data_IF_585621909159
#
_entry.id   IF_585621909159
#
_cell.length_a   1.000
_cell.length_b   1.000
_cell.length_c   1.000
_cell.angle_alpha   90.00
_cell.angle_beta   90.00
_cell.angle_gamma   90.00
#
_symmetry.space_group_name_H-M   'P 1'
#
loop_
_entity.id
_entity.type
_entity.pdbx_description
1 polymer ?
#
# COMPACT_ATOMS: atom_id res chain seq x y z
N UNK A 1 27.52 59.29 -23.77
CA UNK A 1 26.78 58.82 -22.82
C UNK A 1 25.60 59.21 -21.80
N UNK A 2 26.10 60.14 -22.52
CA UNK A 2 24.69 60.92 -21.65
C UNK A 2 22.81 61.06 -22.12
N UNK A 3 23.01 60.17 -23.49
CA UNK A 3 21.80 59.51 -23.80
C UNK A 3 21.65 58.01 -23.64
N UNK A 4 22.66 57.57 -23.04
CA UNK A 4 22.26 55.94 -22.85
C UNK A 4 21.95 55.40 -21.52
N UNK A 5 22.64 56.87 -20.24
CA UNK A 5 22.31 57.09 -19.33
C UNK A 5 20.67 57.08 -18.64
N UNK A 6 20.35 58.31 -19.98
CA UNK A 6 18.65 58.44 -19.67
C UNK A 6 17.62 57.82 -19.89
N UNK A 7 18.24 56.48 -21.44
CA UNK A 7 17.41 55.41 -21.18
C UNK A 7 17.53 54.05 -20.23
N UNK A 8 18.45 54.72 -19.74
CA UNK A 8 18.42 52.86 -18.76
C UNK A 8 17.91 53.57 -17.32
N UNK A 9 17.78 54.90 -17.25
CA UNK A 9 16.67 55.41 -15.91
C UNK A 9 15.45 55.56 -16.61
N UNK A 10 15.02 55.39 -17.74
CA UNK A 10 13.83 55.16 -18.18
C UNK A 10 12.88 53.93 -17.78
N UNK A 11 14.24 52.68 -18.03
CA UNK A 11 13.62 51.66 -17.85
C UNK A 11 13.33 51.11 -16.51
N UNK A 12 14.43 51.88 -15.60
CA UNK A 12 14.53 51.81 -14.07
C UNK A 12 13.21 52.36 -13.90
N UNK A 13 12.50 53.31 -13.92
CA UNK A 13 11.62 53.98 -13.46
C UNK A 13 10.17 53.29 -14.14
N UNK A 14 10.24 52.37 -15.22
CA UNK A 14 9.26 51.81 -15.42
C UNK A 14 8.80 50.58 -14.88
N UNK A 15 9.88 49.77 -14.09
CA UNK A 15 9.58 48.43 -13.00
C UNK A 15 9.26 49.23 -11.50
N UNK A 16 9.54 50.50 -11.48
CA UNK A 16 8.52 50.76 -10.12
C UNK A 16 7.13 50.79 -10.29
N UNK A 17 6.59 51.18 -11.34
CA UNK A 17 5.44 50.84 -11.31
C UNK A 17 4.13 49.79 -11.12
N UNK A 18 5.26 48.51 -11.41
CA UNK A 18 5.05 47.35 -11.34
C UNK A 18 4.79 46.60 -10.02
N UNK A 19 5.06 47.53 -9.22
CA UNK A 19 5.50 47.14 -7.63
C UNK A 19 4.41 47.55 -6.48
N UNK A 20 2.60 47.86 -7.01
CA UNK A 20 1.66 48.42 -6.08
C UNK A 20 1.40 46.90 -5.39
N UNK A 21 1.68 47.05 -4.56
CA UNK A 21 1.12 45.40 -2.92
C UNK A 21 -0.18 45.94 -2.19
N UNK A 22 -1.04 45.13 -2.10
CA UNK A 22 -1.76 45.73 -1.35
C UNK A 22 -1.42 44.87 -0.03
N UNK A 23 -1.62 45.22 1.10
CA UNK A 23 -1.60 44.78 2.52
C UNK A 23 -2.77 44.16 2.88
N UNK A 24 -3.19 42.72 3.46
CA UNK A 24 -3.97 42.40 3.75
C UNK A 24 -3.91 41.77 4.86
N UNK A 25 -4.78 41.83 5.92
CA UNK A 25 -4.89 41.57 7.33
C UNK A 25 -5.80 40.51 7.88
N UNK A 26 -5.81 39.45 8.43
CA UNK A 26 -7.11 38.58 8.64
C UNK A 26 -6.80 37.44 9.66
N UNK A 27 -7.94 37.17 10.63
CA UNK A 27 -7.56 35.97 11.38
C UNK A 27 -8.68 34.30 10.66
N UNK A 28 -7.95 33.65 10.87
CA UNK A 28 -8.36 32.27 10.80
C UNK A 28 -8.91 31.84 12.48
N UNK A 29 -10.24 31.01 12.12
CA UNK A 29 -10.52 29.76 13.54
C UNK A 29 -11.45 28.80 12.83
N UNK A 30 -11.69 28.26 13.48
CA UNK A 30 -12.54 27.03 13.52
C UNK A 30 -14.36 27.85 13.88
N UNK A 31 -15.47 26.45 13.73
CA UNK A 31 -16.43 27.24 14.16
C UNK A 31 -16.73 26.92 15.51
N UNK A 32 -15.82 26.71 16.45
CA UNK A 32 -15.58 26.93 17.93
C UNK A 32 -15.41 28.49 17.92
N UNK A 33 -14.61 29.37 17.19
CA UNK A 33 -14.09 30.51 17.92
C UNK A 33 -12.62 30.45 17.68
N UNK A 34 -11.87 29.08 18.17
CA UNK A 34 -10.41 28.72 18.75
C UNK A 34 -9.72 28.96 17.29
N UNK A 35 -8.71 30.23 17.56
CA UNK A 35 -7.33 30.58 16.43
C UNK A 35 -6.60 29.53 15.88
N UNK A 36 -6.90 29.40 14.61
CA UNK A 36 -6.11 28.52 13.53
C UNK A 36 -4.57 28.51 13.45
N UNK A 37 -4.19 28.37 14.18
CA UNK A 37 -2.09 27.70 13.86
C UNK A 37 -1.82 27.23 12.71
N UNK A 38 -0.73 28.10 12.34
CA UNK A 38 -0.03 27.10 11.33
C UNK A 38 -0.70 26.75 9.84
N UNK A 39 -2.07 27.62 9.48
CA UNK A 39 -2.82 27.69 8.41
C UNK A 39 -2.10 28.14 7.52
N UNK A 40 -2.24 27.60 6.41
CA UNK A 40 -1.64 28.03 5.23
C UNK A 40 -2.51 29.11 4.44
N UNK A 41 -2.36 30.28 3.81
CA UNK A 41 -2.61 31.05 2.98
C UNK A 41 -1.76 31.27 2.36
N UNK A 42 -2.66 31.12 1.01
CA UNK A 42 -1.74 31.48 -0.30
C UNK A 42 -2.61 32.69 -1.26
N UNK A 43 -2.11 33.16 -1.98
CA UNK A 43 -2.76 34.28 -2.72
C UNK A 43 -3.19 33.26 -3.94
N UNK A 44 -4.40 32.86 -5.08
CA UNK A 44 -4.61 32.58 -5.93
C UNK A 44 -4.03 32.93 -7.20
N UNK A 45 -3.96 33.62 -7.30
CA UNK A 45 -3.28 34.41 -8.72
C UNK A 45 -2.25 34.32 -9.02
N UNK A 46 -1.10 34.52 -8.07
CA UNK A 46 0.26 33.91 -7.36
C UNK A 46 0.71 32.89 -6.38
N UNK A 47 0.54 31.11 -6.41
CA UNK A 47 0.74 30.32 -6.00
C UNK A 47 1.90 30.09 -5.25
N UNK A 48 2.62 31.18 -5.11
CA UNK A 48 3.96 31.47 -5.32
C UNK A 48 4.21 32.63 -4.24
N UNK A 49 3.18 33.31 -3.68
CA UNK A 49 2.92 33.74 -2.47
C UNK A 49 2.23 33.09 -1.21
N UNK A 50 2.96 32.98 -0.33
CA UNK A 50 2.19 32.19 0.50
C UNK A 50 2.94 32.44 1.95
N UNK A 51 1.74 32.96 3.24
CA UNK A 51 1.94 33.06 4.27
C UNK A 51 1.32 31.88 5.32
N UNK A 52 1.64 31.95 6.76
CA UNK A 52 1.53 31.30 7.84
C UNK A 52 0.68 31.70 8.94
N UNK A 53 0.10 31.35 9.07
CA UNK A 53 -1.20 32.43 10.75
C UNK A 53 0.21 31.82 11.55
N UNK A 54 0.30 32.92 12.55
CA UNK A 54 0.98 33.28 13.35
C UNK A 54 0.26 32.50 14.74
N UNK A 55 0.24 32.21 16.31
CA UNK A 55 -0.06 31.74 17.40
C UNK A 55 -1.41 32.17 17.83
N UNK A 56 -1.80 33.65 17.41
CA UNK A 56 -3.01 33.89 17.48
C UNK A 56 -4.11 33.44 16.66
N UNK A 57 -3.55 32.86 15.27
CA UNK A 57 -4.71 32.67 13.90
C UNK A 57 -4.30 33.81 12.95
N UNK A 58 -3.40 35.03 13.40
CA UNK A 58 -3.76 35.88 12.59
C UNK A 58 -2.28 35.85 11.31
N UNK A 59 -2.59 36.76 10.32
CA UNK A 59 -1.75 36.23 8.77
C UNK A 59 -2.00 37.94 8.20
N UNK A 60 -0.58 38.27 8.13
CA UNK A 60 -0.51 39.81 6.71
C UNK A 60 0.17 39.45 5.68
N UNK A 61 -0.52 39.04 4.46
CA UNK A 61 -0.13 38.75 3.32
C UNK A 61 -0.29 40.06 2.35
N UNK A 62 1.17 40.16 1.48
CA UNK A 62 0.88 41.46 0.50
C UNK A 62 0.41 40.69 -0.85
N UNK A 63 -0.35 40.82 -1.47
CA UNK A 63 -0.46 41.19 -2.97
C UNK A 63 -0.80 41.86 -3.76
N UNK A 64 -0.42 41.47 -4.68
CA UNK A 64 -0.96 42.01 -5.95
C UNK A 64 -2.36 43.21 -5.70
N UNK A 65 -2.43 44.08 -7.00
CA UNK A 65 -3.48 45.10 -7.13
C UNK A 65 -4.89 44.47 -7.61
N UNK A 66 -4.06 43.65 -8.93
CA UNK A 66 -5.19 42.80 -9.71
C UNK A 66 -6.29 41.47 -8.43
N UNK A 67 -5.42 41.28 -7.80
CA UNK A 67 -5.67 39.89 -7.16
C UNK A 67 -6.71 40.11 -5.77
N UNK A 68 -7.83 39.51 -5.78
CA UNK A 68 -9.28 39.49 -5.21
C UNK A 68 -9.24 38.44 -4.20
N UNK A 69 -8.50 37.06 -4.24
CA UNK A 69 -9.03 35.95 -3.99
C UNK A 69 -7.92 35.36 -3.26
N UNK A 70 -8.51 34.85 -2.12
CA UNK A 70 -7.10 33.75 -1.27
C UNK A 70 -7.98 32.81 -0.62
N UNK A 71 -6.99 31.75 -0.80
CA UNK A 71 -7.43 30.16 -0.69
C UNK A 71 -6.32 29.90 0.79
N UNK A 72 -7.17 28.93 2.01
CA UNK A 72 -6.96 28.95 3.28
C UNK A 72 -7.27 27.49 3.08
N UNK A 73 -6.46 26.81 3.67
CA UNK A 73 -6.02 25.50 3.92
C UNK A 73 -5.35 25.29 5.25
N UNK A 74 -5.98 24.65 6.06
CA UNK A 74 -5.39 24.07 7.29
C UNK A 74 -5.45 22.40 7.57
N UNK A 75 -4.37 21.71 7.81
CA UNK A 75 -4.56 20.21 8.35
C UNK A 75 -5.62 20.10 8.77
N UNK A 76 -6.96 19.04 8.62
CA UNK A 76 -7.89 18.99 9.17
C UNK A 76 -9.12 19.46 8.94
N UNK A 77 -9.02 20.79 8.01
CA UNK A 77 -10.18 21.65 7.70
C UNK A 77 -10.44 21.82 6.22
N UNK A 78 -11.34 21.60 5.47
CA UNK A 78 -11.87 22.18 4.38
C UNK A 78 -10.99 23.33 3.76
N UNK A 79 -10.39 23.12 2.61
CA UNK A 79 -10.28 24.41 1.98
C UNK A 79 -11.34 25.82 1.60
N UNK A 80 -10.98 26.60 1.65
CA UNK A 80 -11.88 27.91 1.87
C UNK A 80 -11.04 28.61 1.13
N UNK A 81 -11.84 29.04 0.07
CA UNK A 81 -11.50 30.21 -1.60
C UNK A 81 -12.23 31.56 -0.81
N UNK A 82 -11.73 32.35 -0.40
CA UNK A 82 -12.18 33.55 -0.01
C UNK A 82 -11.87 35.11 -0.88
N UNK A 83 -12.96 35.85 -1.53
CA UNK A 83 -13.11 37.15 -2.03
C UNK A 83 -12.23 38.24 -1.25
N UNK A 84 -11.51 38.51 -0.75
CA UNK A 84 -10.84 39.63 -0.12
C UNK A 84 -11.88 40.73 -0.28
N UNK A 85 -12.92 41.37 0.90
CA UNK A 85 -13.29 42.33 1.55
C UNK A 85 -12.87 43.39 2.59
N UNK A 86 -14.28 43.76 2.96
CA UNK A 86 -13.55 44.47 4.31
C UNK A 86 -12.41 43.99 5.04
N UNK A 87 -11.71 45.11 5.40
CA UNK A 87 -10.34 44.57 6.46
C UNK A 87 -10.44 45.06 8.04
N UNK A 88 -10.61 44.61 8.75
CA UNK A 88 -9.64 42.87 8.79
C UNK A 88 -10.41 41.82 8.49
N UNK A 89 -9.92 40.53 8.05
CA UNK A 89 -10.99 39.71 7.25
C UNK A 89 -10.78 38.64 8.62
N UNK A 90 -12.28 38.58 8.80
CA UNK A 90 -12.19 37.48 9.53
C UNK A 90 -13.10 35.75 8.58
N UNK A 91 -12.17 34.59 9.04
CA UNK A 91 -12.14 33.55 8.00
C UNK A 91 -12.41 32.11 8.97
N UNK A 92 -13.90 31.78 9.15
CA UNK A 92 -14.33 30.81 9.71
C UNK A 92 -13.90 29.49 8.73
N UNK A 93 -13.36 28.35 9.23
CA UNK A 93 -13.04 27.14 8.73
C UNK A 93 -13.81 26.25 9.31
N UNK A 94 -14.17 25.43 8.36
CA UNK A 94 -14.77 24.31 8.68
C UNK A 94 -13.69 22.64 8.88
N UNK A 95 -14.38 21.98 9.87
CA UNK A 95 -13.08 20.64 9.87
C UNK A 95 -13.38 19.71 8.83
N UNK A 96 -12.91 19.31 8.32
CA UNK A 96 -12.79 18.10 7.29
C UNK A 96 -13.25 16.67 8.05
N UNK A 97 -14.70 16.52 7.70
CA UNK A 97 -15.03 15.56 8.30
C UNK A 97 -15.03 14.19 7.41
N UNK A 98 -13.80 14.43 6.28
CA UNK A 98 -14.07 13.45 5.11
C UNK A 98 -13.52 12.10 5.45
N UNK A 99 -12.98 11.79 6.84
CA UNK A 99 -13.44 10.46 7.33
C UNK A 99 -14.94 9.22 6.84
N UNK A 100 -16.06 10.51 6.80
CA UNK A 100 -16.97 9.96 7.30
C UNK A 100 -17.78 9.34 5.84
N UNK A 101 -17.27 10.26 4.29
CA UNK A 101 -17.30 9.89 3.27
C UNK A 101 -16.98 9.19 2.46
N UNK A 102 -16.33 8.00 3.21
CA UNK A 102 -15.96 6.50 2.35
C UNK A 102 -17.29 5.68 1.75
N UNK A 103 -17.16 6.05 0.90
CA UNK A 103 -18.11 5.28 -0.10
C UNK A 103 -17.54 3.49 0.11
N UNK A 104 -18.71 2.83 0.18
CA UNK A 104 -18.64 1.23 0.57
C UNK A 104 -20.00 0.61 -1.00
N UNK A 105 -18.91 -0.22 -1.55
CA UNK A 105 -19.85 -0.40 -2.49
C UNK A 105 -20.23 -1.75 -2.29
N UNK A 106 -22.03 -1.87 -2.14
CA UNK A 106 -22.76 -3.17 -1.84
C UNK A 106 -24.17 -3.42 -3.17
N UNK A 107 -23.08 -4.20 -3.66
CA UNK A 107 -23.95 -4.87 -5.12
C UNK A 107 -24.07 -3.78 -6.22
N UNK A 108 -24.79 -3.13 -7.00
CA UNK A 108 -24.58 -2.26 -7.54
C UNK A 108 -25.22 -0.53 -7.31
N UNK A 109 -25.18 -0.70 -5.93
CA UNK A 109 -25.29 0.73 -5.37
C UNK A 109 -24.50 1.25 -4.50
N UNK A 110 -24.19 2.88 -5.05
CA UNK A 110 -23.14 2.93 -3.93
C UNK A 110 -23.49 3.89 -2.52
N UNK A 111 -23.31 2.69 -1.70
CA UNK A 111 -24.27 3.43 -0.07
C UNK A 111 -22.55 3.89 1.25
N UNK A 112 -23.40 5.30 1.60
CA UNK A 112 -22.55 5.52 2.45
C UNK A 112 -22.23 4.32 3.63
N UNK A 113 -21.34 4.34 4.16
CA UNK A 113 -20.53 3.38 4.98
C UNK A 113 -21.65 3.64 6.55
N UNK A 114 -22.43 4.84 6.71
CA UNK A 114 -23.16 5.38 8.00
C UNK A 114 -24.49 4.60 7.97
N UNK A 115 -24.95 4.38 6.53
CA UNK A 115 -26.39 3.88 6.14
C UNK A 115 -26.13 2.47 5.75
N UNK A 116 -25.46 1.49 6.07
CA UNK A 116 -25.27 0.38 5.55
C UNK A 116 -25.46 -0.83 7.11
N UNK A 117 -26.96 -0.70 6.91
CA UNK A 117 -27.05 -2.56 8.06
C UNK A 117 -26.30 -3.70 7.98
N UNK A 118 -25.80 -4.19 7.17
CA UNK A 118 -25.18 -4.97 7.18
C UNK A 118 -24.17 -5.02 7.99
N UNK A 119 -23.25 -5.85 7.92
CA UNK A 119 -21.66 -6.40 8.58
C UNK A 119 -21.23 -6.59 6.95
N UNK A 120 -20.06 -4.75 6.87
CA UNK A 120 -19.59 -4.80 5.57
C UNK A 120 -18.20 -4.30 6.20
N UNK A 121 -16.73 -4.64 6.11
CA UNK A 121 -15.77 -4.15 6.20
C UNK A 121 -15.47 -3.52 4.87
N UNK A 122 -14.69 -2.46 5.33
CA UNK A 122 -14.26 -1.68 3.97
C UNK A 122 -12.51 -1.29 4.27
N UNK A 123 -12.00 -1.43 3.44
CA UNK A 123 -10.58 -1.17 2.94
C UNK A 123 -10.00 -0.07 2.26
N UNK A 124 -9.92 0.91 2.71
CA UNK A 124 -8.98 1.92 1.55
C UNK A 124 -7.73 1.35 0.21
N UNK A 125 -7.96 1.80 -0.51
CA UNK A 125 -6.56 1.23 -1.63
C UNK A 125 -5.51 2.42 -0.78
N UNK A 126 -5.60 3.19 -0.12
CA UNK A 126 -4.26 4.13 0.80
C UNK A 126 -3.70 3.29 1.68
N UNK A 127 -4.41 2.69 1.92
CA UNK A 127 -4.25 1.66 3.36
C UNK A 127 -3.36 0.06 2.82
N UNK A 128 -3.98 -0.11 1.54
CA UNK A 128 -3.71 -1.79 0.82
C UNK A 128 -1.94 -1.25 0.13
N UNK A 129 -2.14 -0.15 -0.29
CA UNK A 129 -0.35 0.25 -0.86
C UNK A 129 0.62 0.71 0.20
N UNK A 130 0.26 0.59 1.41
CA UNK A 130 0.68 0.80 2.00
C UNK A 130 1.84 -0.96 2.35
N UNK A 131 0.84 -1.93 2.02
CA UNK A 131 1.88 -2.94 1.91
C UNK A 131 2.55 -3.00 0.82
N UNK A 132 3.99 -3.65 0.76
CA UNK A 132 5.13 -4.03 -0.18
C UNK A 132 4.50 -5.63 -0.85
N UNK A 133 3.44 -6.10 -0.65
CA UNK A 133 3.31 -7.13 -1.30
C UNK A 133 3.27 -7.50 -3.06
N UNK A 134 3.80 -8.39 -3.50
CA UNK A 134 3.18 -8.81 -4.78
C UNK A 134 2.05 -9.09 -5.21
N UNK A 135 1.49 -9.76 -3.91
CA UNK A 135 -0.13 -9.69 -4.73
C UNK A 135 -1.25 -9.25 -3.92
N UNK A 136 -2.19 -8.68 -4.41
CA UNK A 136 -3.29 -8.23 -3.68
C UNK A 136 -3.98 -8.92 -2.83
N UNK A 137 -4.14 -10.33 -2.73
CA UNK A 137 -4.67 -10.82 -1.46
C UNK A 137 -3.76 -11.00 -0.56
N UNK A 138 -2.40 -10.86 -0.77
CA UNK A 138 -1.74 -10.88 0.33
C UNK A 138 -1.11 -9.76 1.24
N UNK A 139 -1.71 -8.00 0.22
CA UNK A 139 -1.87 -7.13 1.18
C UNK A 139 -2.89 -7.25 1.78
N UNK A 140 -4.32 -7.42 1.88
CA UNK A 140 -5.10 -8.05 2.89
C UNK A 140 -5.31 -8.55 3.93
N UNK A 141 -3.82 -9.24 4.08
CA UNK A 141 -3.34 -9.99 5.61
C UNK A 141 -3.59 -9.23 6.58
N UNK A 142 -4.47 -9.60 7.20
CA UNK A 142 -4.31 -8.95 9.02
C UNK A 142 -5.11 -7.61 9.08
N UNK A 143 -5.88 -7.05 7.76
CA UNK A 143 -5.82 -5.71 7.87
C UNK A 143 -7.93 -5.85 7.40
N UNK A 144 -8.41 -6.77 7.35
CA UNK A 144 -9.63 -6.09 7.60
C UNK A 144 -10.39 -7.67 8.65
N UNK A 145 -10.80 -7.35 9.31
CA UNK A 145 -11.82 -8.16 10.70
C UNK A 145 -12.12 -9.09 10.10
N UNK A 146 -12.29 -11.03 10.30
CA UNK A 146 -13.09 -11.86 10.08
C UNK A 146 -13.10 -12.25 8.68
N UNK A 147 -11.71 -11.91 8.10
CA UNK A 147 -10.89 -12.77 6.91
C UNK A 147 -10.28 -12.81 7.49
N UNK A 148 -9.95 -14.07 7.08
CA UNK A 148 -9.11 -15.49 7.06
C UNK A 148 -7.71 -15.41 5.93
N UNK A 149 -6.98 -15.72 5.96
CA UNK A 149 -6.11 -15.54 4.72
C UNK A 149 -5.11 -17.26 4.97
N UNK A 150 -4.91 -17.75 3.96
CA UNK A 150 -3.53 -18.75 4.14
C UNK A 150 -2.80 -18.89 3.20
N UNK A 151 -1.45 -18.78 3.29
CA UNK A 151 -0.73 -18.75 2.02
C UNK A 151 0.00 -20.13 2.28
N UNK A 152 -0.69 -20.83 1.13
CA UNK A 152 -0.29 -22.28 1.35
C UNK A 152 1.29 -22.54 -0.05
N UNK A 153 1.41 -21.56 -0.91
CA UNK A 153 2.98 -21.71 -1.69
C UNK A 153 3.84 -19.91 -1.34
N UNK A 154 5.64 -20.19 -0.92
CA UNK A 154 5.94 -19.29 -1.30
C UNK A 154 6.74 -19.16 -3.07
N UNK A 155 6.08 -19.32 -3.65
CA UNK A 155 6.89 -19.56 -5.29
C UNK A 155 6.38 -18.00 -5.25
N UNK A 156 7.06 -17.47 -6.51
CA UNK A 156 6.58 -16.26 -6.92
C UNK A 156 5.65 -16.90 -7.91
N UNK A 157 4.63 -16.49 -8.24
CA UNK A 157 3.42 -16.13 -8.63
C UNK A 157 2.34 -17.67 -8.56
N UNK A 158 2.61 -18.22 -7.48
CA UNK A 158 1.83 -19.05 -6.99
C UNK A 158 1.95 -18.75 -5.88
N UNK A 159 2.05 -17.36 -5.39
CA UNK A 159 2.16 -17.67 -3.66
C UNK A 159 0.64 -16.36 -3.04
N UNK A 160 0.00 -16.34 -3.75
CA UNK A 160 -1.28 -15.68 -3.46
C UNK A 160 -1.90 -16.36 -2.39
N UNK A 161 -2.68 -15.79 -1.56
CA UNK A 161 -2.96 -16.34 -0.55
C UNK A 161 -4.50 -17.07 -0.43
N UNK A 162 -4.72 -17.75 -0.39
CA UNK A 162 -6.47 -18.26 -0.34
C UNK A 162 -7.31 -17.23 0.72
N UNK A 163 -8.04 -17.11 0.32
CA UNK A 163 -8.75 -16.04 1.32
C UNK A 163 -10.78 -16.49 1.67
N UNK A 164 -10.63 -16.79 2.88
CA UNK A 164 -11.76 -17.52 3.58
C UNK A 164 -12.18 -15.83 4.30
N UNK A 165 -14.08 -15.44 4.24
CA UNK A 165 -15.08 -14.73 4.84
C UNK A 165 -15.47 -15.53 6.49
N UNK A 166 -15.09 -15.12 7.59
CA UNK A 166 -15.69 -15.75 8.80
C UNK A 166 -15.02 -17.58 8.74
N UNK A 167 -14.15 -17.72 7.95
CA UNK A 167 -13.38 -19.07 8.23
C UNK A 167 -14.49 -20.15 6.68
N UNK A 168 -14.01 -21.25 6.97
CA UNK A 168 -14.96 -22.17 6.11
C UNK A 168 -16.07 -22.48 6.50
N UNK A 169 -16.98 -22.15 5.46
CA UNK A 169 -18.40 -22.28 5.39
C UNK A 169 -18.76 -23.96 5.04
N UNK A 170 -17.69 -24.34 3.94
CA UNK A 170 -18.85 -25.81 3.21
C UNK A 170 -17.48 -26.89 3.46
N UNK A 171 -17.99 -28.27 4.00
CA UNK A 171 -16.44 -29.02 4.18
C UNK A 171 -16.44 -30.08 2.61
N UNK A 172 -18.00 -30.08 1.66
CA UNK A 172 -18.20 -30.32 0.41
C UNK A 172 -17.83 -30.05 -0.71
N UNK A 173 -16.51 -29.98 -1.26
CA UNK A 173 -16.40 -29.78 -2.63
C UNK A 173 -16.20 -28.85 -3.58
N UNK A 174 -17.08 -27.75 -3.04
CA UNK A 174 -17.67 -26.50 -3.76
C UNK A 174 -16.37 -25.87 -3.23
N UNK A 175 -16.22 -24.94 -3.81
CA UNK A 175 -15.39 -23.99 -3.92
C UNK A 175 -15.46 -23.17 -2.81
N UNK A 176 -14.88 -22.98 -1.63
CA UNK A 176 -14.66 -21.97 -0.23
C UNK A 176 -14.26 -20.48 0.04
N UNK A 177 -14.94 -20.32 -2.04
CA UNK A 177 -13.55 -18.91 -1.96
C UNK A 177 -14.41 -18.25 -2.13
N UNK A 178 -14.89 -17.12 -1.64
CA UNK A 178 -15.81 -15.67 -1.77
C UNK A 178 -16.01 -15.43 -3.21
N UNK A 179 -17.13 -14.84 -3.70
CA UNK A 179 -17.38 -14.07 -5.03
C UNK A 179 -16.61 -13.32 -4.80
N UNK A 180 -15.95 -12.83 -5.71
CA UNK A 180 -15.03 -11.62 -6.34
C UNK A 180 -15.86 -10.92 -7.42
N UNK A 181 -16.20 -9.76 -6.94
CA UNK A 181 -16.89 -8.40 -7.90
C UNK A 181 -15.93 -7.64 -7.86
N UNK A 182 -15.32 -6.93 -9.64
CA UNK A 182 -14.61 -5.85 -9.63
C UNK A 182 -15.44 -5.13 -10.75
N UNK A 183 -15.66 -3.69 -9.90
CA UNK A 183 -16.62 -2.60 -11.03
C UNK A 183 -17.76 -3.58 -11.33
N UNK A 184 -18.57 -3.88 -10.64
CA UNK A 184 -19.79 -4.90 -10.78
C UNK A 184 -20.16 -5.96 -11.66
N UNK A 185 -19.16 -6.73 -11.95
CA UNK A 185 -18.60 -7.66 -12.60
C UNK A 185 -17.85 -8.76 -12.04
N UNK A 186 -18.56 -9.79 -12.52
CA UNK A 186 -17.68 -10.91 -11.33
C UNK A 186 -16.02 -11.39 -12.53
N UNK A 187 -15.70 -11.33 -11.35
CA UNK A 187 -13.98 -11.45 -11.63
C UNK A 187 -13.66 -12.65 -11.37
N UNK A 188 -12.88 -13.60 -11.84
CA UNK A 188 -12.35 -14.97 -11.95
C UNK A 188 -11.39 -14.89 -10.78
N UNK A 189 -11.58 -15.62 -9.54
CA UNK A 189 -10.96 -15.97 -8.42
C UNK A 189 -9.31 -16.14 -8.39
N UNK A 190 -8.86 -16.66 -9.84
CA UNK A 190 -7.74 -17.57 -9.99
C UNK A 190 -6.82 -16.03 -10.63
N UNK A 191 -7.29 -15.44 -10.92
CA UNK A 191 -7.06 -14.02 -11.58
C UNK A 191 -6.74 -13.00 -10.54
N UNK A 192 -7.07 -13.11 -9.74
CA UNK A 192 -7.17 -11.98 -8.43
C UNK A 192 -5.34 -11.52 -8.06
N UNK A 193 -5.01 -12.38 -8.12
CA UNK A 193 -3.63 -12.39 -8.09
C UNK A 193 -3.12 -11.29 -9.16
N UNK A 194 -3.45 -11.14 -9.99
CA UNK A 194 -2.98 -10.86 -11.44
C UNK A 194 -3.76 -8.71 -11.03
N UNK A 195 -4.54 -8.52 -9.93
CA UNK A 195 -4.64 -7.10 -9.65
C UNK A 195 -4.05 -6.81 -9.15
N UNK A 196 -3.65 -4.80 -9.66
CA UNK A 196 -2.63 -4.02 -8.58
C UNK A 196 -3.00 -3.50 -7.40
N UNK A 197 -2.99 -3.72 -6.23
CA UNK A 197 -3.44 -2.95 -4.98
C UNK A 197 -3.02 -1.19 -5.41
N UNK A 198 -2.22 -1.03 -6.77
CA UNK A 198 -2.53 0.20 -6.85
C UNK A 198 -3.65 0.94 -7.82
N UNK A 199 -4.56 -0.16 -8.80
CA UNK A 199 -5.59 0.33 -9.12
C UNK A 199 -6.80 -0.02 -8.86
N UNK A 200 -6.61 0.20 -7.45
CA UNK A 200 -7.71 -0.31 -6.64
C UNK A 200 -7.67 0.84 -5.84
N UNK A 201 -9.25 1.60 -5.54
CA UNK A 201 -9.56 2.68 -4.87
C UNK A 201 -10.23 2.09 -3.63
N UNK A 202 -10.90 1.18 -3.40
CA UNK A 202 -11.50 0.55 -2.52
C UNK A 202 -11.76 -0.90 -2.46
N UNK A 203 -11.60 -1.69 -1.20
CA UNK A 203 -12.54 -2.92 -1.27
C UNK A 203 -13.54 -2.87 -0.26
N UNK A 204 -14.65 -3.80 -0.63
CA UNK A 204 -15.64 -3.89 0.53
C UNK A 204 -15.82 -5.95 0.62
N UNK A 205 -15.12 -6.01 1.95
CA UNK A 205 -15.65 -7.20 2.17
C UNK A 205 -16.94 -7.53 2.41
N UNK A 206 -18.53 -8.13 2.03
CA UNK A 206 -19.55 -8.38 2.55
C UNK A 206 -19.55 -9.74 3.41
N UNK A 207 -19.77 -9.57 4.73
CA UNK A 207 -19.71 -10.79 5.45
C UNK A 207 -21.02 -11.44 5.52
N UNK A 208 -22.40 -11.09 5.58
CA UNK A 208 -23.77 -10.92 6.34
C UNK A 208 -24.68 -11.34 4.53
N UNK A 209 -25.87 -12.66 5.55
CA UNK A 209 -26.54 -13.20 4.33
C UNK A 209 -27.59 -11.72 3.90
N UNK A 210 -27.35 -10.64 4.50
CA UNK A 210 -28.47 -9.59 3.93
C UNK A 210 -27.22 -8.60 3.12
N UNK A 211 -25.98 -8.44 3.07
CA UNK A 211 -25.24 -7.77 2.58
C UNK A 211 -25.23 -8.67 1.29
N UNK A 212 -25.05 -9.81 1.03
CA UNK A 212 -24.54 -11.29 -0.15
C UNK A 212 -25.86 -11.69 -0.89
N UNK A 213 -26.64 -11.45 -0.28
CA UNK A 213 -28.28 -11.68 -0.47
C UNK A 213 -28.15 -11.23 -2.40
N UNK A 214 -27.85 -9.89 -3.13
CA UNK A 214 -28.18 -9.59 -3.98
C UNK A 214 -27.21 -10.26 -4.61
N UNK A 215 -26.29 -10.96 -4.64
CA UNK A 215 -25.23 -11.77 -5.28
C UNK A 215 -26.04 -13.19 -5.58
N UNK A 216 -26.76 -13.66 -4.71
CA UNK A 216 -27.62 -15.10 -4.80
C UNK A 216 -26.51 -16.07 -4.12
N UNK A 217 -26.72 -17.36 -4.36
CA UNK A 217 -26.31 -18.48 -3.91
C UNK A 217 -24.57 -18.33 -3.81
N UNK A 218 -23.93 -17.43 -4.96
CA UNK A 218 -22.78 -17.62 -5.13
C UNK A 218 -22.09 -16.72 -4.29
N UNK A 219 -22.52 -15.87 -3.53
CA UNK A 219 -22.45 -14.84 -2.50
C UNK A 219 -22.52 -15.81 -1.10
N UNK A 220 -22.82 -16.89 -1.56
CA UNK A 220 -23.10 -17.48 0.15
C UNK A 220 -21.89 -17.86 0.98
N UNK A 221 -20.29 -17.75 0.44
CA UNK A 221 -18.85 -17.79 0.77
C UNK A 221 -18.74 -16.18 1.64
N UNK A 222 -19.83 -15.34 1.19
CA UNK A 222 -19.45 -14.11 1.22
C UNK A 222 -18.80 -13.81 -0.37
N UNK A 223 -18.42 -11.86 -0.31
CA UNK A 223 -18.52 -11.81 -1.72
C UNK A 223 -17.27 -10.46 -0.73
N UNK A 224 -16.41 -10.01 -2.34
CA UNK A 224 -15.27 -9.17 -2.08
C UNK A 224 -15.68 -8.66 -3.41
N UNK A 225 -15.97 -7.49 -2.74
CA UNK A 225 -16.29 -6.28 -4.06
C UNK A 225 -15.47 -5.40 -3.86
N UNK A 226 -14.61 -4.74 -5.38
CA UNK A 226 -13.48 -3.82 -5.36
C UNK A 226 -13.89 -3.16 -6.23
N UNK A 227 -13.34 -1.55 -6.45
CA UNK A 227 -13.87 0.05 -6.50
C UNK A 227 -12.16 -0.36 -7.27
N UNK A 228 -12.37 -0.13 -8.82
CA UNK A 228 -10.77 0.49 -9.34
C UNK A 228 -11.08 1.89 -9.45
N UNK A 229 -9.66 2.55 -8.98
CA UNK A 229 -9.99 4.02 -9.12
C UNK A 229 -10.12 4.65 -10.78
N UNK A 230 -10.76 5.88 -10.47
CA UNK A 230 -11.39 6.26 -11.91
C UNK A 230 -10.78 7.81 -11.53
N UNK A 231 -10.86 8.12 -13.02
CA UNK A 231 -10.38 9.73 -12.91
C UNK A 231 -11.44 10.74 -12.29
N UNK A 232 -10.42 11.38 -11.96
CA UNK A 232 -10.94 12.83 -11.46
C UNK A 232 -11.02 14.20 -12.55
N UNK A 233 -11.98 15.12 -12.06
CA UNK A 233 -12.23 16.31 -12.78
C UNK A 233 -11.03 17.08 -12.02
N UNK A 234 -10.04 16.98 -12.09
CA UNK A 234 -8.75 18.11 -11.73
C UNK A 234 -7.45 17.58 -12.57
N UNK A 235 -6.49 18.50 -12.82
CA UNK A 235 -6.16 18.64 -13.95
C UNK A 235 -4.95 17.48 -13.76
N UNK A 236 -3.98 17.46 -14.61
CA UNK A 236 -3.21 15.82 -14.91
C UNK A 236 -2.62 15.88 -13.25
N UNK A 237 -2.72 14.26 -13.46
CA UNK A 237 -1.66 13.95 -12.09
C UNK A 237 -0.79 12.86 -12.34
N UNK A 238 0.38 13.01 -12.09
CA UNK A 238 1.44 11.78 -12.56
C UNK A 238 1.66 11.22 -11.23
N UNK A 239 1.31 10.10 -10.87
CA UNK A 239 2.37 9.34 -9.87
C UNK A 239 3.06 8.35 -10.11
N UNK A 240 4.71 8.66 -9.75
CA UNK A 240 5.63 7.41 -10.06
C UNK A 240 5.76 6.88 -8.58
N UNK A 241 5.64 5.30 -8.92
CA UNK A 241 6.32 4.76 -7.31
C UNK A 241 6.96 3.66 -7.73
N UNK A 242 8.10 3.42 -6.98
CA UNK A 242 8.81 2.34 -6.79
C UNK A 242 9.08 1.72 -5.40
N UNK A 243 8.77 0.21 -5.26
CA UNK A 243 9.08 -0.18 -4.25
C UNK A 243 10.23 -1.05 -4.55
N UNK A 244 10.93 -1.36 -3.56
CA UNK A 244 12.00 -2.24 -3.47
C UNK A 244 12.52 -3.31 -1.60
N UNK A 245 12.58 -4.64 -2.35
CA UNK A 245 12.41 -5.53 -1.19
C UNK A 245 13.32 -6.02 -0.98
N UNK A 246 13.90 -6.86 0.06
CA UNK A 246 14.59 -7.85 0.07
C UNK A 246 13.63 -9.46 0.92
N UNK A 247 13.16 -10.52 0.27
CA UNK A 247 12.47 -11.42 0.98
C UNK A 247 13.84 -12.46 1.60
N UNK A 248 13.67 -12.71 2.62
CA UNK A 248 14.49 -14.02 3.32
C UNK A 248 13.80 -14.53 4.54
N UNK A 249 14.26 -15.74 4.78
CA UNK A 249 13.35 -17.49 5.46
C UNK A 249 13.42 -16.59 6.81
N UNK A 250 12.28 -16.53 7.51
CA UNK A 250 11.72 -16.17 9.10
C UNK A 250 12.25 -16.96 9.80
N UNK A 251 12.43 -18.28 9.67
CA UNK A 251 13.16 -19.53 10.03
C UNK A 251 13.85 -20.41 9.52
N UNK A 252 14.99 -20.39 9.50
CA UNK A 252 16.08 -21.67 8.86
C UNK A 252 16.05 -23.07 9.66
N UNK A 253 15.52 -23.86 9.39
CA UNK A 253 15.20 -24.95 10.27
C UNK A 253 17.13 -25.47 10.00
N UNK A 254 18.14 -25.47 11.15
CA UNK A 254 19.49 -26.59 11.37
C UNK A 254 19.06 -27.51 11.48
N UNK A 255 18.98 -28.53 10.30
CA UNK A 255 19.31 -29.63 10.54
C UNK A 255 20.82 -29.78 11.78
N UNK A 256 20.59 -31.03 12.07
CA UNK A 256 22.13 -31.39 13.03
C UNK A 256 23.18 -31.74 11.57
N UNK A 257 24.35 -31.61 11.72
CA UNK A 257 25.04 -32.46 10.84
C UNK A 257 25.34 -33.77 11.07
N UNK A 258 26.32 -34.33 9.72
CA UNK A 258 26.26 -35.65 9.48
C UNK A 258 26.79 -36.34 10.54
N UNK A 259 28.00 -35.60 11.27
CA UNK A 259 28.53 -36.43 12.22
C UNK A 259 27.30 -36.65 13.86
N UNK A 260 26.99 -35.77 14.07
CA UNK A 260 25.68 -35.87 15.17
C UNK A 260 24.67 -36.89 15.06
N UNK A 261 23.69 -36.51 13.65
CA UNK A 261 22.57 -37.46 13.30
C UNK A 261 23.60 -38.73 12.97
N UNK A 262 24.51 -39.06 12.71
CA UNK A 262 24.95 -40.66 12.75
C UNK A 262 25.26 -41.46 14.14
N UNK A 263 25.98 -40.08 15.05
CA UNK A 263 26.38 -40.84 16.17
C UNK A 263 24.50 -40.93 17.20
N UNK A 264 23.90 -40.25 16.68
CA UNK A 264 22.38 -40.51 17.28
C UNK A 264 22.07 -41.95 16.69
N UNK A 265 21.98 -42.12 15.54
CA UNK A 265 21.46 -43.32 14.88
C UNK A 265 22.69 -44.95 15.35
N UNK A 266 23.73 -44.41 15.49
CA UNK A 266 24.74 -45.18 16.09
C UNK A 266 23.76 -45.59 17.56
N UNK A 267 23.85 -44.59 18.54
CA UNK A 267 22.97 -44.31 20.00
C UNK A 267 21.42 -45.65 19.87
N UNK A 268 21.21 -45.09 18.25
CA UNK A 268 19.47 -45.61 18.60
C UNK A 268 19.61 -47.33 18.41
N UNK A 269 20.40 -47.61 17.28
CA UNK A 269 20.98 -49.13 17.41
C UNK A 269 21.22 -49.93 18.27
N UNK A 270 22.22 -49.34 18.77
CA UNK A 270 22.56 -49.81 20.16
C UNK A 270 21.92 -50.01 21.15
N UNK A 271 20.94 -48.96 21.21
CA UNK A 271 19.74 -49.13 22.53
C UNK A 271 18.45 -50.60 22.37
N UNK A 272 18.58 -50.18 21.13
CA UNK A 272 17.71 -51.65 20.52
C UNK A 272 18.57 -52.85 20.31
N UNK A 273 19.36 -52.94 20.64
CA UNK A 273 20.68 -54.45 20.64
C UNK A 273 20.59 -54.98 19.31
N UNK A 274 20.69 -53.71 18.34
CA UNK A 274 20.92 -54.37 17.24
C UNK A 274 22.92 -54.16 17.07
N UNK A 275 23.44 -54.27 16.06
CA UNK A 275 24.74 -54.16 15.78
C UNK A 275 24.48 -52.74 14.08
N UNK A 276 24.92 -51.54 14.89
CA UNK A 276 25.08 -50.21 14.33
C UNK A 276 25.57 -50.75 13.49
N UNK A 277 26.61 -51.20 12.76
CA UNK A 277 27.67 -51.48 11.53
C UNK A 277 26.78 -52.29 10.20
N UNK A 278 25.82 -53.11 10.83
CA UNK A 278 25.12 -54.22 10.09
C UNK A 278 23.63 -53.18 9.03
N UNK A 279 23.54 -52.28 10.40
CA UNK A 279 22.33 -51.22 9.39
C UNK A 279 23.12 -50.19 8.89
N UNK A 280 24.50 -49.89 9.19
CA UNK A 280 24.54 -48.47 8.47
C UNK A 280 26.20 -48.83 8.10
N UNK A 281 26.46 -49.93 7.34
CA UNK A 281 27.94 -50.51 6.73
C UNK A 281 29.21 -49.30 6.14
N UNK A 282 29.84 -49.20 7.17
CA UNK A 282 30.58 -47.56 7.14
C UNK A 282 30.71 -46.44 7.27
N UNK A 283 29.88 -46.29 7.76
CA UNK A 283 28.91 -45.05 7.87
C UNK A 283 29.19 -44.24 9.27
N UNK A 284 28.97 -45.57 10.21
CA UNK A 284 29.20 -45.64 11.60
C UNK A 284 29.67 -45.63 12.71
N UNK A 285 31.02 -46.63 12.02
CA UNK A 285 32.25 -46.88 12.81
C UNK A 285 33.08 -45.88 13.22
N UNK A 286 33.53 -46.07 14.10
CA UNK A 286 34.38 -45.06 14.98
C UNK A 286 35.33 -44.18 13.86
N UNK A 287 35.82 -45.33 12.78
CA UNK A 287 36.95 -44.51 11.95
C UNK A 287 35.96 -43.45 11.33
N UNK A 288 34.62 -43.67 10.68
CA UNK A 288 33.97 -43.30 9.79
C UNK A 288 33.14 -41.82 10.11
N UNK A 289 32.66 -42.07 11.84
CA UNK A 289 32.30 -41.02 12.78
C UNK A 289 33.62 -40.02 12.68
N UNK A 290 35.15 -39.96 13.02
CA UNK A 290 35.82 -39.32 13.44
C UNK A 290 35.81 -38.35 12.14
N UNK A 291 36.26 -39.49 10.76
CA UNK A 291 36.04 -38.54 9.48
C UNK A 291 35.32 -37.67 9.08
N UNK A 292 33.85 -37.92 9.68
CA UNK A 292 32.48 -36.35 9.78
C UNK A 292 32.62 -36.27 10.46
N UNK A 293 33.54 -35.83 11.28
CA UNK A 293 34.04 -35.21 12.21
C UNK A 293 34.76 -33.88 12.28
N UNK A 294 35.72 -34.41 11.84
CA UNK A 294 37.40 -33.48 10.87
C UNK A 294 37.28 -33.42 9.86
N UNK A 295 35.85 -33.65 8.98
CA UNK A 295 35.48 -33.07 7.48
C UNK A 295 36.74 -33.41 6.80
N UNK A 296 38.06 -34.15 6.61
CA UNK A 296 38.89 -34.32 6.09
C UNK A 296 38.47 -35.05 4.74
N UNK A 297 37.82 -35.77 4.18
CA UNK A 297 37.27 -36.35 3.58
C UNK A 297 36.00 -36.43 2.61
N UNK A 298 35.76 -35.23 2.10
CA UNK A 298 34.15 -34.41 2.34
C UNK A 298 33.77 -35.80 1.05
N UNK A 299 34.30 -36.49 0.41
CA UNK A 299 33.74 -37.09 -1.05
C UNK A 299 33.43 -37.97 -0.33
N UNK A 300 34.03 -39.24 0.41
CA UNK A 300 33.68 -40.48 1.49
C UNK A 300 32.56 -39.91 2.57
N UNK A 301 32.91 -38.49 2.81
CA UNK A 301 32.21 -38.81 4.22
C UNK A 301 31.48 -37.25 4.08
N UNK A 302 30.76 -37.09 3.19
CA UNK A 302 29.99 -35.73 3.15
C UNK A 302 29.41 -34.97 4.18
N UNK A 303 29.29 -34.08 4.62
CA UNK A 303 28.41 -33.19 5.17
C UNK A 303 27.81 -32.11 4.90
N UNK A 304 26.95 -31.94 3.84
CA UNK A 304 26.03 -31.02 3.10
C UNK A 304 25.35 -30.24 4.10
N UNK A 305 25.14 -29.23 3.82
CA UNK A 305 24.03 -28.01 4.55
C UNK A 305 23.03 -27.60 3.50
N UNK A 306 22.65 -28.94 3.06
CA UNK A 306 21.32 -29.03 1.75
C UNK A 306 20.71 -27.50 2.10
N UNK A 307 20.34 -27.67 3.23
CA UNK A 307 19.61 -25.31 3.42
C UNK A 307 20.08 -24.48 2.33
N UNK A 308 21.35 -24.18 2.40
CA UNK A 308 22.32 -23.25 2.09
C UNK A 308 22.96 -23.80 0.77
N UNK A 309 22.43 -25.08 0.22
CA UNK A 309 22.67 -25.32 -1.16
C UNK A 309 21.73 -25.32 -2.03
N UNK A 310 19.75 -25.75 -1.81
CA UNK A 310 18.72 -25.47 -2.57
C UNK A 310 18.60 -23.86 -2.48
N UNK A 311 18.81 -23.25 -1.46
CA UNK A 311 18.13 -21.86 -0.80
C UNK A 311 19.12 -20.87 -1.40
N UNK A 312 18.49 -19.78 -1.34
CA UNK A 312 19.32 -18.79 -1.32
C UNK A 312 18.69 -18.06 0.10
N UNK A 313 19.66 -17.00 0.28
CA UNK A 313 19.74 -16.30 1.83
C UNK A 313 18.65 -15.34 1.47
N UNK A 314 18.71 -14.49 0.64
CA UNK A 314 17.29 -13.36 0.08
C UNK A 314 17.09 -13.38 -1.44
N UNK A 315 16.32 -13.46 -1.30
CA UNK A 315 15.13 -13.19 -2.82
C UNK A 315 15.22 -11.52 -3.32
N UNK A 316 15.54 -11.15 -4.40
CA UNK A 316 14.79 -9.83 -4.35
C UNK A 316 13.78 -9.33 -5.30
N UNK A 317 12.80 -8.92 -4.24
CA UNK A 317 11.54 -8.30 -5.04
C UNK A 317 11.45 -6.61 -5.54
N UNK A 318 11.20 -6.35 -6.65
CA UNK A 318 10.65 -4.95 -7.04
C UNK A 318 9.35 -4.40 -7.81
N UNK A 319 8.60 -3.63 -7.40
CA UNK A 319 8.00 -2.82 -8.13
C UNK A 319 7.79 -1.53 -8.31
N UNK A 320 7.22 -1.74 -10.19
CA UNK A 320 7.21 0.28 -10.27
C UNK A 320 6.13 -0.01 -11.09
N UNK A 321 5.49 1.20 -10.53
CA UNK A 321 3.83 1.56 -10.87
C UNK A 321 4.13 3.31 -11.30
N UNK A 322 3.39 3.04 -12.10
CA UNK A 322 2.76 4.47 -12.88
C UNK A 322 1.50 5.37 -13.25
N UNK A 323 0.25 5.99 -12.19
CA UNK A 323 -0.25 5.88 -12.51
C UNK A 323 -0.77 7.55 -13.04
N UNK A 324 -1.54 7.70 -14.32
CA UNK A 324 -1.64 9.12 -14.52
C UNK A 324 -3.60 9.06 -14.52
N UNK A 325 -3.99 10.42 -13.65
CA UNK A 325 -5.07 10.60 -13.76
C UNK A 325 -5.41 11.99 -14.18
N UNK A 326 -6.42 12.25 -14.43
CA UNK A 326 -6.81 13.65 -14.49
C UNK A 326 -8.62 13.68 -15.36
N UNK A 327 -8.89 15.18 -15.91
CA UNK A 327 -10.00 14.87 -16.23
C UNK A 327 -10.40 16.64 -16.07
N UNK A 328 -11.40 16.89 -17.09
CA UNK A 328 -12.93 17.84 -17.01
C UNK A 328 -14.16 16.94 -16.10
N UNK A 329 -14.91 18.12 -16.20
CA UNK A 329 -16.33 17.71 -16.07
C UNK A 329 -17.04 16.37 -16.85
N UNK A 330 -16.30 16.87 -18.16
CA UNK A 330 -16.96 15.82 -19.15
C UNK A 330 -16.30 14.70 -20.12
N UNK A 331 -14.97 14.32 -19.43
CA UNK A 331 -14.11 13.12 -19.54
C UNK A 331 -13.18 13.09 -18.00
N UNK A 332 -13.30 11.80 -17.52
CA UNK A 332 -12.55 11.52 -16.51
C UNK A 332 -11.87 10.30 -16.85
N UNK A 333 -10.47 9.99 -16.71
CA UNK A 333 -9.38 9.08 -17.23
C UNK A 333 -8.74 9.01 -15.93
N UNK A 334 -8.18 7.41 -16.08
CA UNK A 334 -7.34 6.66 -15.30
C UNK A 334 -6.52 6.14 -15.74
N UNK A 335 -4.87 6.02 -15.69
CA UNK A 335 -4.49 5.03 -16.78
C UNK A 335 -3.16 4.50 -15.91
N UNK A 336 -3.13 3.55 -15.54
CA UNK A 336 -2.55 2.71 -14.36
C UNK A 336 -1.10 1.61 -15.68
N UNK A 337 -0.11 1.93 -15.42
CA UNK A 337 0.91 1.06 -15.60
C UNK A 337 1.80 0.41 -14.59
N UNK A 338 1.69 -0.70 -14.50
CA UNK A 338 2.87 -1.84 -13.46
C UNK A 338 3.43 -2.54 -13.99
N UNK A 339 4.60 -2.64 -13.14
CA UNK A 339 5.72 -4.16 -13.45
C UNK A 339 6.44 -4.52 -11.96
N UNK A 340 5.72 -5.73 -11.70
CA UNK A 340 6.51 -6.29 -10.61
C UNK A 340 7.22 -7.29 -11.16
N UNK A 341 9.02 -7.76 -10.32
CA UNK A 341 9.53 -8.58 -10.52
C UNK A 341 9.79 -9.19 -9.38
N UNK A 342 9.58 -10.37 -8.98
CA UNK A 342 10.10 -11.14 -7.87
C UNK A 342 10.48 -12.04 -8.16
N UNK A 343 12.02 -12.67 -7.32
CA UNK A 343 12.70 -13.75 -7.69
C UNK A 343 12.44 -14.45 -6.38
N UNK A 344 12.78 -16.21 -6.98
CA UNK A 344 12.83 -17.29 -5.82
C UNK A 344 13.36 -16.89 -5.06
N UNK A 345 13.12 -17.69 -3.83
CA UNK A 345 14.54 -18.04 -2.94
C UNK A 345 15.02 -19.51 -3.35
N UNK A 346 14.23 -20.56 -4.03
CA UNK A 346 15.57 -21.72 -4.44
C UNK A 346 15.73 -21.29 -5.38
N UNK A 347 17.19 -21.92 -5.81
CA UNK A 347 18.19 -21.43 -6.38
C UNK A 347 18.04 -22.45 -7.64
N UNK A 348 17.94 -22.04 -8.54
CA UNK A 348 18.20 -22.70 -9.76
C UNK A 348 18.66 -23.71 -9.91
N UNK A 349 18.76 -25.23 -9.66
CA UNK A 349 20.21 -26.19 -9.96
C UNK A 349 20.06 -26.40 -10.89
N UNK A 350 20.90 -26.34 -12.49
CA UNK A 350 21.00 -26.52 -13.40
C UNK A 350 21.04 -28.13 -13.77
N UNK A 351 20.38 -29.15 -14.31
CA UNK A 351 20.05 -30.61 -14.20
C UNK A 351 21.18 -31.33 -14.82
#
# INVERSE_FOLDING_TARGET
MKKIFSVLLFVLLTNLVYAQTKLIRGVVVDEKGLSLISTTVTEQDNPKNIVITDANGAFNIRIGEKSTVLIISSIGYVKKVITIGNQPLKVVLQEDNSNLNEIVVVGFTAQKKITNAGATSTISGKELRQSPSASFQNALAGRVPGLFQQQTSGQPGADAANIYIRGISTYTGASNRPLVIVDDVEFPYEQLSQLSSNEIESVSLLKDASSTAIYGIKGANGVIAITTRRGTATAPRITLRTDFGLQMPTIKRKPLGAFDALTLLKEQEANEGRDPNLTYPGLVTDQALERFRLGDDPFRYPSVKWYDEVMRNSAIQQSNNIDISGGNQNLKYFVALGNTFQNGILKEIEK
#
